data_IF_031620923434
#
_entry.id   IF_031620923434
#
_cell.length_a   1.000
_cell.length_b   1.000
_cell.length_c   1.000
_cell.angle_alpha   90.00
_cell.angle_beta   90.00
_cell.angle_gamma   90.00
#
_symmetry.space_group_name_H-M   'P 1'
#
loop_
_entity.id
_entity.type
_entity.pdbx_description
1 polymer ?
#
# COMPACT_ATOMS: atom_id res chain seq x y z
N UNK A 1 -23.32 6.72 8.61
CA UNK A 1 -22.35 5.96 7.17
C UNK A 1 -21.65 5.44 8.74
N UNK A 2 -21.32 4.31 8.86
CA UNK A 2 -20.76 3.89 10.28
C UNK A 2 -18.84 4.18 9.62
N UNK A 3 -18.67 5.01 10.47
CA UNK A 3 -17.26 4.92 10.25
C UNK A 3 -16.35 3.81 10.87
N UNK A 4 -15.84 3.58 9.55
CA UNK A 4 -14.58 2.60 10.10
C UNK A 4 -14.02 2.67 11.01
N UNK A 5 -14.00 1.70 11.86
CA UNK A 5 -13.14 1.03 12.84
C UNK A 5 -11.27 1.39 12.72
N UNK A 6 -11.03 1.99 13.90
CA UNK A 6 -9.35 2.32 13.19
C UNK A 6 -8.68 1.02 12.39
N UNK A 7 -9.19 -0.04 13.26
CA UNK A 7 -8.60 -1.73 13.34
C UNK A 7 -8.87 -2.02 11.68
N UNK A 8 -10.06 -1.48 11.41
CA UNK A 8 -10.89 -1.97 9.74
C UNK A 8 -9.82 -1.30 8.89
N UNK A 9 -9.61 0.68 9.18
CA UNK A 9 -8.69 1.35 8.37
C UNK A 9 -7.19 0.69 8.29
N UNK A 10 -6.32 0.29 8.94
CA UNK A 10 -5.34 -0.44 8.98
C UNK A 10 -5.32 -1.69 8.35
N UNK A 11 -6.30 -2.66 8.61
CA UNK A 11 -6.89 -3.77 8.17
C UNK A 11 -6.78 -3.30 6.10
N UNK A 12 -7.42 -2.54 5.73
CA UNK A 12 -7.61 -2.25 4.45
C UNK A 12 -5.95 -1.44 4.38
N UNK A 13 -5.60 -0.40 5.07
CA UNK A 13 -3.81 0.09 4.38
C UNK A 13 -2.81 -1.71 4.46
N UNK A 14 -3.55 -2.32 5.09
CA UNK A 14 -2.22 -3.90 5.52
C UNK A 14 -3.02 -4.40 3.69
N UNK A 15 -4.25 -4.58 3.71
CA UNK A 15 -4.46 -5.13 2.34
C UNK A 15 -4.04 -4.93 1.17
N UNK A 16 -4.32 -3.47 1.32
CA UNK A 16 -4.12 -2.62 -0.05
C UNK A 16 -2.38 -2.47 -0.13
N UNK A 17 -1.96 -2.35 0.96
CA UNK A 17 -0.36 -2.70 0.65
C UNK A 17 0.66 -4.13 -0.50
N UNK A 18 -0.25 -4.88 0.09
CA UNK A 18 0.00 -6.48 -0.20
C UNK A 18 -0.49 -6.52 -1.57
N UNK A 19 -1.55 -6.12 -2.24
CA UNK A 19 -2.19 -5.98 -3.03
C UNK A 19 -1.17 -4.54 -4.10
N UNK A 20 -0.80 -3.67 -3.55
CA UNK A 20 0.36 -2.70 -4.69
C UNK A 20 1.32 -3.99 -5.25
N UNK A 21 1.96 -4.41 -4.16
CA UNK A 21 3.35 -5.16 -4.57
C UNK A 21 3.06 -6.24 -5.83
N UNK A 22 1.66 -7.26 -5.22
CA UNK A 22 1.33 -7.99 -6.36
C UNK A 22 1.36 -7.18 -7.50
N UNK A 23 0.68 -5.88 -7.76
CA UNK A 23 0.40 -5.52 -8.99
C UNK A 23 1.75 -5.20 -9.28
N UNK A 24 2.49 -4.22 -9.12
CA UNK A 24 3.75 -3.92 -9.43
C UNK A 24 4.40 -4.87 -9.73
N UNK A 25 4.97 -6.27 -8.98
CA UNK A 25 5.52 -7.78 -9.80
C UNK A 25 4.77 -8.11 -10.62
N UNK A 26 3.43 -7.90 -11.20
CA UNK A 26 2.74 -8.39 -12.60
C UNK A 26 2.93 -7.17 -13.06
N UNK A 27 3.41 -6.29 -13.05
CA UNK A 27 3.74 -5.21 -14.08
C UNK A 27 5.00 -5.35 -14.29
N UNK A 28 5.97 -5.42 -13.76
CA UNK A 28 7.28 -5.72 -13.95
C UNK A 28 7.52 -7.08 -14.61
N UNK A 29 6.84 -8.41 -14.19
CA UNK A 29 7.08 -9.59 -15.11
C UNK A 29 6.27 -9.30 -16.23
N UNK A 30 5.43 -8.23 -16.64
CA UNK A 30 4.89 -8.38 -18.14
C UNK A 30 5.69 -7.39 -19.26
N UNK A 31 6.30 -6.68 -18.36
CA UNK A 31 7.77 -5.72 -18.41
C UNK A 31 8.46 -6.95 -19.75
N UNK A 32 8.40 -8.29 -18.94
CA UNK A 32 9.85 -9.46 -19.24
C UNK A 32 11.27 -8.99 -18.48
N UNK A 33 10.56 -8.60 -17.47
CA UNK A 33 12.13 -8.00 -16.61
C UNK A 33 11.69 -8.74 -15.14
N UNK A 34 13.06 -9.39 -15.07
CA UNK A 34 12.34 -9.81 -13.42
C UNK A 34 12.11 -9.05 -11.92
N UNK A 35 11.27 -8.87 -11.18
CA UNK A 35 10.86 -8.40 -10.31
C UNK A 35 12.05 -8.55 -9.24
N UNK A 36 13.05 -7.58 -9.37
CA UNK A 36 14.30 -8.01 -8.26
C UNK A 36 14.61 -6.68 -7.66
N UNK A 37 15.31 -6.60 -7.34
CA UNK A 37 16.07 -5.21 -6.28
C UNK A 37 15.37 -4.40 -5.21
N UNK A 38 15.28 -3.52 -5.50
CA UNK A 38 14.41 -2.51 -4.39
C UNK A 38 13.35 -2.76 -4.63
N UNK A 39 12.13 -1.91 -3.75
CA UNK A 39 10.46 -1.29 -3.69
C UNK A 39 10.54 -0.19 -4.87
N UNK A 40 10.26 -0.18 -5.62
CA UNK A 40 10.54 0.99 -6.32
C UNK A 40 9.00 1.94 -6.26
N UNK A 41 8.22 1.65 -5.60
CA UNK A 41 7.04 2.46 -4.87
C UNK A 41 7.16 4.08 -4.18
N UNK A 42 7.13 4.57 -3.67
CA UNK A 42 7.23 5.65 -3.07
C UNK A 42 6.14 5.94 -1.94
N UNK A 43 6.25 6.98 -1.05
CA UNK A 43 5.47 7.21 0.14
C UNK A 43 4.38 8.41 -0.63
N UNK A 44 4.39 9.19 -1.60
CA UNK A 44 3.58 9.94 -2.24
C UNK A 44 2.13 9.07 -2.99
N UNK A 45 2.99 8.14 -3.44
CA UNK A 45 2.56 7.05 -4.27
C UNK A 45 1.14 5.91 -3.13
N UNK A 46 1.70 6.12 -1.88
CA UNK A 46 1.27 5.57 -0.77
C UNK A 46 0.08 6.05 -0.43
N UNK A 47 -0.16 7.59 -0.27
CA UNK A 47 -0.85 8.81 0.53
C UNK A 47 -2.13 8.47 -0.67
N UNK A 48 -1.80 8.53 -1.43
CA UNK A 48 -2.72 8.13 -2.74
C UNK A 48 -3.42 7.39 -2.93
N UNK A 49 -2.70 6.17 -2.84
CA UNK A 49 -3.27 4.66 -2.93
C UNK A 49 -4.75 4.53 -1.58
N UNK A 50 -3.91 5.05 0.05
CA UNK A 50 -4.75 5.23 1.11
C UNK A 50 -5.85 6.09 1.26
N UNK A 51 -5.77 7.08 0.08
CA UNK A 51 -7.60 7.89 0.06
C UNK A 51 -8.37 6.94 -0.84
N UNK A 52 -7.78 6.36 -1.72
CA UNK A 52 -8.58 4.82 -2.40
C UNK A 52 -8.56 4.20 -1.63
N UNK A 53 -8.62 3.19 -0.72
CA UNK A 53 -8.64 2.12 -0.36
C UNK A 53 -9.16 2.39 0.83
N UNK A 54 -9.08 3.51 1.41
CA UNK A 54 -10.09 3.70 3.07
C UNK A 54 -11.00 4.55 2.60
N UNK A 55 -12.42 4.03 2.95
CA UNK A 55 -13.27 5.30 2.53
C UNK A 55 -13.32 6.34 4.20
N UNK A 56 -13.93 7.41 3.07
CA UNK A 56 -14.09 8.38 4.50
C UNK A 56 -13.12 9.78 4.00
N UNK A 57 -13.58 10.90 4.56
CA UNK A 57 -12.43 12.01 4.99
C UNK A 57 -11.60 11.33 6.43
N UNK A 58 -10.44 11.26 5.89
CA UNK A 58 -9.32 11.18 7.19
C UNK A 58 -8.64 12.46 7.50
N UNK A 59 -8.83 12.06 8.94
CA UNK A 59 -7.42 13.96 9.21
C UNK A 59 -6.34 13.82 8.82
N UNK A 60 -5.19 14.01 8.96
CA UNK A 60 -4.27 14.31 7.87
C UNK A 60 -3.06 13.64 8.50
N UNK A 61 -3.08 13.12 9.91
CA UNK A 61 -2.10 12.45 10.61
C UNK A 61 -2.63 11.05 10.37
N UNK A 62 -4.00 10.93 10.83
CA UNK A 62 -4.63 9.57 10.79
C UNK A 62 -4.36 8.76 9.01
N UNK A 63 -4.09 9.61 8.00
CA UNK A 63 -4.09 9.66 6.55
C UNK A 63 -2.23 9.39 6.53
N UNK A 64 -1.79 10.44 7.12
CA UNK A 64 -0.22 9.54 7.07
C UNK A 64 0.49 8.53 7.27
N UNK A 65 -0.71 7.83 8.51
CA UNK A 65 0.03 6.61 9.68
C UNK A 65 -0.20 5.52 8.47
N UNK A 66 -1.76 5.86 8.44
CA UNK A 66 -2.11 4.87 7.35
C UNK A 66 -1.37 4.12 6.29
N UNK A 67 -0.61 5.71 5.36
CA UNK A 67 0.06 5.95 4.26
C UNK A 67 1.89 5.08 4.46
N UNK A 68 1.96 5.34 5.83
CA UNK A 68 3.34 5.04 6.05
C UNK A 68 2.71 3.12 6.07
N UNK A 69 2.01 2.91 7.08
CA UNK A 69 1.31 1.29 7.02
C UNK A 69 1.65 1.13 5.68
N UNK A 70 0.76 1.58 4.80
CA UNK A 70 0.35 0.78 3.36
C UNK A 70 1.92 0.62 2.84
N UNK A 71 2.73 1.71 2.52
CA UNK A 71 4.19 1.86 2.20
C UNK A 71 5.14 0.70 2.79
N UNK A 72 5.34 0.94 3.76
CA UNK A 72 6.16 -0.35 4.50
C UNK A 72 5.85 -1.69 4.30
N UNK A 73 4.45 -2.07 4.92
CA UNK A 73 4.08 -3.54 4.31
C UNK A 73 4.12 -3.99 2.45
N UNK A 74 3.84 -2.75 1.61
CA UNK A 74 4.35 -2.71 0.21
C UNK A 74 5.43 -3.24 -0.01
N UNK A 75 6.37 -2.58 0.48
CA UNK A 75 7.66 -2.71 0.49
C UNK A 75 8.18 -4.21 1.30
N UNK A 76 7.53 -4.64 2.75
CA UNK A 76 7.70 -5.76 3.13
C UNK A 76 7.39 -7.00 2.30
N UNK A 77 6.56 -7.23 1.59
CA UNK A 77 5.94 -7.93 0.83
C UNK A 77 6.00 -8.08 -0.46
N UNK A 78 6.94 -6.73 -1.40
CA UNK A 78 8.06 -6.89 -2.16
C UNK A 78 9.30 -8.06 -1.62
N UNK A 79 10.25 -7.48 -1.12
CA UNK A 79 11.14 -8.18 -0.44
C UNK A 79 11.15 -9.47 0.25
N UNK A 80 10.20 -10.12 0.70
CA UNK A 80 9.72 -11.44 1.24
C UNK A 80 9.65 -12.36 -0.16
N UNK A 81 9.09 -11.81 -1.06
CA UNK A 81 9.25 -12.54 -2.47
C UNK A 81 10.34 -12.59 -3.61
N UNK A 82 11.42 -12.24 -2.72
CA UNK A 82 12.77 -11.94 -3.51
C UNK A 82 13.31 -13.22 -3.71
#
# INVERSE_FOLDING_TARGET
>A
MREASDDDRRARAIEGGRAWAASVRETVHAEGRPAAGGWPGTVTEARARVSAAVPGTLPPEVQRALAKLLYSTARDAWLEQR
#
